data_IF_436702802861
#
_entry.id   IF_436702802861
#
_cell.length_a   1.000
_cell.length_b   1.000
_cell.length_c   1.000
_cell.angle_alpha   90.00
_cell.angle_beta   90.00
_cell.angle_gamma   90.00
#
_symmetry.space_group_name_H-M   'P 1'
#
loop_
_entity.id
_entity.type
_entity.pdbx_description
1 polymer ?
#
# COMPACT_ATOMS: atom_id res chain seq x y z
N UNK A 1 8.84 1.42 22.63
CA UNK A 1 9.04 0.07 22.47
C UNK A 1 7.96 0.32 21.26
N UNK A 2 8.23 -1.01 20.27
CA UNK A 2 7.55 -1.15 19.11
C UNK A 2 6.28 -2.13 19.41
N UNK A 3 5.07 -1.72 19.40
CA UNK A 3 4.43 -3.20 19.02
C UNK A 3 4.31 -4.21 18.05
N UNK A 4 4.43 -5.12 18.71
CA UNK A 4 4.71 -6.65 17.69
C UNK A 4 3.33 -7.43 17.55
N UNK A 5 3.00 -8.50 16.62
CA UNK A 5 2.52 -9.33 16.56
C UNK A 5 1.74 -10.03 18.35
N UNK A 6 2.98 -10.60 18.56
CA UNK A 6 2.78 -11.44 19.94
C UNK A 6 1.90 -10.46 20.46
N UNK A 7 2.33 -9.43 21.16
CA UNK A 7 1.33 -8.64 22.23
C UNK A 7 0.17 -8.05 21.32
N UNK A 8 -0.19 -8.03 20.08
CA UNK A 8 -1.70 -8.12 19.68
C UNK A 8 -2.25 -8.95 20.21
N UNK A 9 -1.75 -10.21 19.75
CA UNK A 9 -2.14 -11.55 20.19
C UNK A 9 -2.66 -11.80 21.60
N UNK A 10 -1.11 -11.66 22.25
CA UNK A 10 -1.79 -11.64 23.95
C UNK A 10 -2.70 -10.65 24.58
N UNK A 11 -2.60 -9.53 23.76
CA UNK A 11 -4.32 -8.79 24.11
C UNK A 11 -5.73 -8.93 23.93
N UNK A 12 -5.69 -9.58 22.50
CA UNK A 12 -7.25 -10.04 21.91
C UNK A 12 -7.55 -11.28 22.67
N UNK A 13 -6.35 -12.18 22.85
CA UNK A 13 -6.73 -13.22 23.57
C UNK A 13 -7.42 -12.64 25.29
N UNK A 14 -6.21 -11.90 25.40
CA UNK A 14 -6.63 -10.87 27.27
C UNK A 14 -8.64 -10.60 26.63
N UNK A 15 -8.71 -9.96 26.05
CA UNK A 15 -10.27 -9.62 25.73
C UNK A 15 -11.15 -10.70 25.56
N UNK A 16 -10.90 -11.30 24.35
CA UNK A 16 -12.35 -12.81 24.31
C UNK A 16 -11.93 -13.14 25.50
N UNK A 17 -11.30 -13.84 26.25
CA UNK A 17 -11.69 -14.25 27.73
C UNK A 17 -12.42 -13.21 28.58
N UNK A 18 -11.91 -11.71 28.44
CA UNK A 18 -12.30 -11.01 29.67
C UNK A 18 -13.83 -10.82 29.23
N UNK A 19 -14.41 -10.73 27.98
CA UNK A 19 -15.69 -10.50 27.54
C UNK A 19 -16.37 -11.50 26.96
N UNK A 20 -15.77 -12.87 27.50
CA UNK A 20 -16.60 -14.02 26.52
C UNK A 20 -16.88 -14.52 25.09
N UNK A 21 -16.24 -13.57 24.18
CA UNK A 21 -16.23 -13.33 22.83
C UNK A 21 -14.99 -13.83 22.02
N UNK A 22 -15.36 -13.64 20.94
CA UNK A 22 -14.20 -13.98 19.98
C UNK A 22 -13.89 -12.88 18.74
N UNK A 23 -13.79 -11.53 19.32
CA UNK A 23 -13.11 -10.88 18.62
C UNK A 23 -12.06 -10.69 17.67
N UNK A 24 -11.15 -11.68 18.41
CA UNK A 24 -9.52 -12.39 17.56
C UNK A 24 -10.11 -12.66 15.76
N UNK A 25 -11.33 -13.89 16.27
CA UNK A 25 -11.74 -14.56 14.85
C UNK A 25 -12.43 -13.97 13.99
N UNK A 26 -13.15 -12.84 14.73
CA UNK A 26 -14.26 -11.94 14.09
C UNK A 26 -13.61 -10.74 13.20
N UNK A 27 -12.09 -10.90 13.81
CA UNK A 27 -11.80 -8.79 13.30
C UNK A 27 -10.76 -9.79 12.06
N UNK A 28 -10.42 -11.41 12.40
CA UNK A 28 -9.42 -11.69 11.25
C UNK A 28 -10.21 -12.66 10.44
N UNK A 29 -11.64 -12.42 10.25
CA UNK A 29 -12.57 -12.92 9.66
C UNK A 29 -12.37 -12.02 7.94
N UNK A 30 -12.12 -12.81 6.85
CA UNK A 30 -11.67 -12.09 5.56
C UNK A 30 -13.37 -11.35 5.22
N UNK A 31 -14.52 -12.66 5.74
CA UNK A 31 -15.88 -11.77 4.92
C UNK A 31 -16.24 -10.45 5.82
N UNK A 32 -15.49 -10.15 6.74
CA UNK A 32 -15.91 -9.22 7.66
C UNK A 32 -14.91 -7.70 6.57
N UNK A 33 -14.08 -8.23 5.86
CA UNK A 33 -13.21 -6.95 5.73
C UNK A 33 -13.67 -5.97 5.58
N UNK A 34 -14.54 -5.30 4.74
CA UNK A 34 -15.52 -4.33 4.34
C UNK A 34 -15.88 -3.52 5.62
N UNK A 35 -16.39 -4.15 7.04
CA UNK A 35 -17.30 -3.74 8.11
C UNK A 35 -15.95 -3.11 8.81
N UNK A 36 -14.57 -3.97 8.99
CA UNK A 36 -13.07 -4.21 9.29
C UNK A 36 -12.55 -2.50 9.05
N UNK A 37 -12.89 -2.35 7.36
CA UNK A 37 -12.14 -1.38 7.36
C UNK A 37 -12.90 0.14 7.35
N UNK A 38 -14.09 0.05 7.14
CA UNK A 38 -14.69 1.26 7.77
C UNK A 38 -14.85 1.19 9.22
N UNK A 39 -14.85 0.53 10.24
CA UNK A 39 -14.42 0.76 11.47
C UNK A 39 -13.77 1.01 11.62
N UNK A 40 -12.34 0.63 11.15
CA UNK A 40 -10.88 1.12 11.13
C UNK A 40 -10.35 2.64 10.79
N UNK A 41 -10.78 3.17 9.97
CA UNK A 41 -10.85 4.28 9.30
C UNK A 41 -10.92 5.26 10.22
N UNK A 42 -11.47 5.54 11.23
CA UNK A 42 -11.53 6.79 12.29
C UNK A 42 -10.39 6.74 13.06
N UNK A 43 -9.39 5.07 13.15
CA UNK A 43 -8.51 5.48 13.74
C UNK A 43 -7.01 5.60 13.08
N UNK A 44 -7.23 5.60 11.95
CA UNK A 44 -6.09 5.88 11.28
C UNK A 44 -5.55 6.94 11.52
N UNK A 45 -5.55 8.29 11.87
CA UNK A 45 -4.87 9.42 12.26
C UNK A 45 -4.71 9.33 13.47
N UNK A 46 -5.23 8.75 14.49
CA UNK A 46 -4.92 8.32 15.84
C UNK A 46 -3.92 7.91 16.47
N UNK A 47 -3.04 6.69 15.56
CA UNK A 47 -2.13 6.09 15.42
C UNK A 47 -1.06 6.81 14.52
N UNK A 48 0.16 6.12 15.46
CA UNK A 48 1.54 6.24 14.27
C UNK A 48 1.57 5.22 13.33
N UNK A 49 2.00 5.27 11.84
CA UNK A 49 2.02 5.13 11.07
C UNK A 49 2.55 3.37 11.19
N UNK A 50 3.54 3.32 11.77
CA UNK A 50 3.98 2.20 11.88
C UNK A 50 3.28 0.84 13.26
N UNK A 51 2.60 1.36 13.84
CA UNK A 51 1.57 0.77 14.54
C UNK A 51 0.23 0.16 14.28
N UNK A 52 -0.17 1.13 13.48
CA UNK A 52 -1.34 0.59 12.28
C UNK A 52 -0.78 -0.02 11.15
N UNK A 53 0.35 -0.58 10.50
CA UNK A 53 0.78 -1.35 9.96
C UNK A 53 1.04 -2.69 10.34
N UNK A 54 1.44 -2.49 11.95
CA UNK A 54 1.79 -3.50 12.35
C UNK A 54 0.44 -4.55 12.72
N UNK A 55 -1.04 -3.71 13.16
CA UNK A 55 -2.29 -3.84 13.23
C UNK A 55 -2.56 -4.48 12.01
N UNK A 56 -2.49 -3.94 10.55
CA UNK A 56 -3.11 -4.46 9.32
C UNK A 56 -2.54 -5.71 9.26
N UNK A 57 -1.02 -5.68 9.30
CA UNK A 57 -0.31 -6.98 8.71
C UNK A 57 -0.83 -8.04 9.95
N UNK A 58 -1.26 -7.70 11.22
CA UNK A 58 -1.94 -8.71 12.30
C UNK A 58 -3.56 -9.24 11.52
N UNK A 59 -3.98 -8.26 11.03
CA UNK A 59 -5.47 -8.70 10.75
C UNK A 59 -5.53 -9.52 9.36
N UNK A 60 -5.03 -9.08 8.76
CA UNK A 60 -4.51 -9.26 7.03
C UNK A 60 -3.95 -10.65 6.70
N UNK A 61 -3.66 -11.05 8.15
CA UNK A 61 -2.58 -12.39 8.08
C UNK A 61 -3.38 -13.69 7.66
N UNK A 62 -2.96 -13.91 6.49
CA UNK A 62 -3.42 -15.18 5.72
C UNK A 62 -4.84 -14.87 5.00
N UNK A 63 -5.05 -14.03 4.71
CA UNK A 63 -6.00 -13.09 3.49
C UNK A 63 -5.74 -13.51 2.22
N UNK A 64 -6.71 -13.99 1.11
CA UNK A 64 -6.62 -13.53 -0.19
C UNK A 64 -5.98 -11.93 -0.08
N UNK A 65 -5.70 -12.00 -1.19
CA UNK A 65 -5.24 -10.63 -2.04
C UNK A 65 -6.52 -10.01 -2.20
N UNK A 66 -7.81 -10.68 -2.85
CA UNK A 66 -9.32 -10.04 -2.79
C UNK A 66 -9.45 -9.27 -1.89
N UNK A 67 -9.41 -10.06 -0.46
CA UNK A 67 -9.93 -9.43 0.63
C UNK A 67 -9.48 -8.37 1.22
N UNK A 68 -7.97 -7.48 1.07
CA UNK A 68 -7.17 -7.29 1.47
C UNK A 68 -7.54 -6.13 0.32
N UNK A 69 -8.08 -6.06 -1.12
CA UNK A 69 -7.96 -5.52 -1.68
C UNK A 69 -8.89 -4.26 -0.96
N UNK A 70 -10.46 -5.19 -1.03
CA UNK A 70 -11.75 -4.91 -0.67
C UNK A 70 -11.67 -3.95 1.00
N UNK A 71 -10.49 -4.47 2.26
CA UNK A 71 -10.19 -3.50 2.98
C UNK A 71 -9.64 -2.19 2.81
N UNK A 72 -8.51 -2.27 2.10
CA UNK A 72 -7.98 -1.26 1.58
C UNK A 72 -8.74 -0.18 0.88
N UNK A 73 -9.84 -0.66 -0.12
CA UNK A 73 -10.53 -0.22 -0.98
C UNK A 73 -11.21 1.28 0.58
N UNK A 74 -12.23 0.32 1.19
CA UNK A 74 -12.90 1.15 2.30
C UNK A 74 -12.09 1.30 3.67
N UNK A 75 -10.87 1.50 3.77
CA UNK A 75 -10.10 2.12 4.58
C UNK A 75 -9.85 3.43 4.52
N UNK A 76 -9.06 3.07 3.45
CA UNK A 76 -8.09 4.43 2.61
C UNK A 76 -8.53 4.83 1.33
N UNK A 77 -8.93 4.26 0.83
CA UNK A 77 -8.83 4.75 -0.98
C UNK A 77 -9.96 5.72 -0.62
N UNK A 78 -11.07 5.02 -0.48
CA UNK A 78 -12.46 5.88 -1.22
C UNK A 78 -12.56 7.33 -0.94
N UNK A 79 -11.63 7.95 0.06
CA UNK A 79 -11.58 9.37 0.35
C UNK A 79 -10.23 9.56 0.03
N UNK A 80 -9.11 8.91 -0.67
CA UNK A 80 -8.03 9.03 -0.65
C UNK A 80 -7.67 10.37 -1.94
N UNK A 81 -8.55 10.79 -2.81
CA UNK A 81 -8.33 11.16 -3.57
C UNK A 81 -9.02 12.89 -3.17
N UNK A 82 -8.43 13.88 -2.94
CA UNK A 82 -8.76 15.21 -2.29
C UNK A 82 -8.81 15.41 -1.00
N UNK A 83 -7.75 14.72 -0.26
CA UNK A 83 -7.67 14.60 0.89
C UNK A 83 -6.21 15.58 1.23
N UNK A 84 -6.29 16.30 2.01
CA UNK A 84 -5.04 17.43 2.52
C UNK A 84 -3.46 16.47 2.47
N UNK A 85 -2.49 17.28 1.95
CA UNK A 85 -1.59 16.47 1.71
C UNK A 85 -0.54 15.18 2.63
N UNK A 86 -0.66 16.03 3.89
CA UNK A 86 -0.23 15.44 5.08
C UNK A 86 -1.30 13.96 5.31
N UNK A 87 -2.48 14.38 5.38
CA UNK A 87 -3.13 12.81 5.60
C UNK A 87 -2.88 11.45 4.38
N UNK A 88 -3.33 12.73 3.25
CA UNK A 88 -2.59 11.79 2.20
C UNK A 88 -1.59 10.78 2.12
N UNK A 89 -0.10 11.67 2.85
CA UNK A 89 1.23 10.91 2.48
C UNK A 89 0.72 10.24 4.00
N UNK A 90 0.42 9.97 5.16
CA UNK A 90 0.00 9.57 6.00
C UNK A 90 -0.58 8.29 5.39
N UNK A 91 -1.37 8.30 5.05
CA UNK A 91 -2.32 6.92 4.49
C UNK A 91 -1.42 6.04 3.27
N UNK A 92 -0.54 7.23 2.12
CA UNK A 92 0.30 6.07 1.48
C UNK A 92 1.42 5.55 2.37
N UNK A 93 1.86 6.10 2.99
CA UNK A 93 2.79 5.51 4.08
C UNK A 93 2.80 4.13 4.80
N UNK A 94 1.10 4.25 5.11
CA UNK A 94 0.09 2.80 5.90
C UNK A 94 0.41 1.73 4.88
N UNK A 95 -0.49 2.18 3.66
CA UNK A 95 -0.56 1.27 2.40
C UNK A 95 0.81 0.55 2.00
N UNK A 96 1.89 1.93 1.74
CA UNK A 96 3.58 1.39 1.43
C UNK A 96 3.59 0.06 2.30
N UNK A 97 3.64 0.49 3.82
CA UNK A 97 4.28 -0.36 4.74
C UNK A 97 3.48 -1.44 4.77
N UNK A 98 1.88 -1.65 4.54
CA UNK A 98 1.87 -3.36 4.81
C UNK A 98 2.14 -3.86 2.78
N UNK A 99 2.30 -3.01 2.22
CA UNK A 99 2.83 -4.33 0.93
C UNK A 99 4.32 -4.36 0.67
N UNK A 100 4.85 -4.24 1.77
CA UNK A 100 6.64 -3.49 1.77
C UNK A 100 6.99 -4.70 1.56
N UNK A 101 7.20 -5.96 2.36
CA UNK A 101 7.59 -7.37 1.97
C UNK A 101 6.43 -8.11 1.07
N UNK A 102 5.63 -7.62 0.44
CA UNK A 102 5.15 -8.95 -0.52
C UNK A 102 6.17 -8.97 -1.84
N UNK A 103 5.56 -10.30 -1.95
CA UNK A 103 6.30 -10.14 -3.85
C UNK A 103 5.67 -9.27 -5.04
N UNK A 104 6.43 -8.63 -5.45
CA UNK A 104 6.60 -7.61 -6.77
C UNK A 104 4.88 -7.98 -7.69
N UNK A 105 4.65 -9.39 -7.85
CA UNK A 105 3.42 -9.71 -8.74
C UNK A 105 2.20 -9.18 -7.69
N UNK A 106 2.30 -9.83 -6.60
CA UNK A 106 1.14 -9.47 -5.33
C UNK A 106 1.14 -7.50 -5.52
N UNK A 107 1.74 -7.03 -5.28
CA UNK A 107 2.05 -5.86 -5.05
C UNK A 107 1.54 -5.37 -6.73
N UNK A 108 1.92 -5.64 -7.72
CA UNK A 108 1.28 -4.84 -9.17
C UNK A 108 0.23 -5.48 -9.66
N UNK A 109 -0.73 -6.39 -8.73
CA UNK A 109 -2.28 -6.68 -8.86
C UNK A 109 -2.74 -5.77 -7.65
N UNK A 110 -2.09 -5.27 -6.30
CA UNK A 110 -2.78 -4.85 -5.85
C UNK A 110 -3.41 -3.04 -6.07
N UNK A 111 -1.70 -2.91 -7.02
CA UNK A 111 -2.03 -1.81 -7.38
C UNK A 111 -2.93 -1.15 -8.52
N UNK A 112 -3.02 -2.23 -9.44
CA UNK A 112 -3.51 -2.54 -10.34
C UNK A 112 -5.15 -2.46 -10.16
N UNK A 113 -5.65 -3.34 -9.23
CA UNK A 113 -6.85 -3.26 -8.50
C UNK A 113 -7.83 -2.23 -7.95
N UNK A 114 -6.44 -1.60 -7.43
CA UNK A 114 -6.46 -0.16 -6.18
C UNK A 114 -7.07 1.22 -7.09
N UNK A 115 -6.73 1.19 -8.66
CA UNK A 115 -6.36 2.42 -9.83
C UNK A 115 -7.80 1.91 -10.32
N UNK A 116 -8.26 1.12 -10.54
CA UNK A 116 -9.06 0.88 -11.91
C UNK A 116 -10.21 2.00 -11.86
N UNK A 117 -10.85 2.85 -11.05
CA UNK A 117 -11.60 3.87 -11.16
C UNK A 117 -11.30 4.98 -10.96
N UNK A 118 -9.60 4.96 -11.06
CA UNK A 118 -8.99 6.88 -11.09
C UNK A 118 -8.61 7.08 -12.25
N UNK A 119 -9.02 8.09 -12.63
CA UNK A 119 -8.36 8.80 -13.94
C UNK A 119 -6.80 8.79 -13.76
N UNK A 120 -6.31 8.64 -15.36
CA UNK A 120 -4.82 8.81 -15.47
C UNK A 120 -3.77 9.55 -14.64
N UNK A 121 -4.18 10.93 -14.30
CA UNK A 121 -3.46 11.85 -13.76
C UNK A 121 -3.83 11.34 -12.28
N UNK A 122 -4.86 10.92 -11.73
CA UNK A 122 -4.91 10.09 -9.65
C UNK A 122 -4.04 8.75 -9.90
N UNK A 123 -4.21 8.32 -11.11
CA UNK A 123 -3.79 6.46 -11.20
C UNK A 123 -2.07 6.67 -11.16
N UNK A 124 -1.34 7.56 -11.80
CA UNK A 124 -0.61 8.40 -11.71
C UNK A 124 0.66 8.35 -10.80
N UNK A 125 -0.23 9.66 -10.06
CA UNK A 125 0.63 10.14 -8.80
C UNK A 125 0.31 9.29 -7.80
N UNK A 126 -0.87 8.37 -7.50
CA UNK A 126 -1.12 7.23 -6.28
C UNK A 126 0.31 6.38 -7.19
N UNK A 127 0.29 5.55 -8.05
CA UNK A 127 1.46 4.69 -8.49
C UNK A 127 2.80 5.20 -8.09
N UNK A 128 3.15 6.85 -8.29
CA UNK A 128 4.51 7.24 -8.14
C UNK A 128 4.55 7.44 -6.55
N UNK A 129 3.52 7.63 -5.84
CA UNK A 129 3.67 7.84 -4.33
C UNK A 129 4.07 6.66 -3.62
N UNK A 130 3.00 5.12 -3.89
CA UNK A 130 2.87 4.04 -3.65
C UNK A 130 4.24 3.54 -3.68
N UNK A 131 4.66 3.09 -4.56
CA UNK A 131 6.03 3.21 -5.21
C UNK A 131 7.52 3.49 -5.04
N UNK A 132 7.37 4.81 -4.36
CA UNK A 132 8.70 5.25 -3.90
C UNK A 132 9.43 4.90 -2.89
N UNK A 133 8.55 3.89 -2.38
CA UNK A 133 9.32 3.25 -0.85
C UNK A 133 10.25 2.30 -1.73
N UNK A 134 9.97 1.74 -2.22
CA UNK A 134 11.08 0.60 -3.07
C UNK A 134 12.52 1.06 -3.68
N UNK A 135 13.05 -0.06 -3.16
CA UNK A 135 14.41 -0.28 -3.98
C UNK A 135 14.25 0.10 -5.10
N UNK A 136 15.68 0.12 -6.56
CA UNK A 136 15.42 -0.27 -7.54
C UNK A 136 15.12 -1.72 -8.38
N UNK A 137 15.56 -2.29 -7.69
CA UNK A 137 15.42 -3.58 -8.17
C UNK A 137 13.85 -4.01 -8.29
N UNK A 138 13.50 -4.18 -6.83
CA UNK A 138 11.89 -4.43 -6.42
C UNK A 138 10.96 -3.44 -7.48
N UNK A 139 11.34 -2.42 -7.53
CA UNK A 139 10.76 -1.35 -7.65
C UNK A 139 10.70 -2.08 -9.83
N UNK A 140 11.46 -2.15 -10.54
CA UNK A 140 11.64 -2.06 -11.71
C UNK A 140 11.13 -3.66 -11.95
N UNK A 141 11.24 -4.52 -11.44
CA UNK A 141 10.06 -5.67 -11.25
C UNK A 141 8.66 -5.83 -10.91
N UNK A 142 8.40 -5.14 -10.11
CA UNK A 142 6.80 -4.47 -10.18
C UNK A 142 6.49 -3.47 -11.18
N UNK A 143 7.59 -2.37 -11.79
CA UNK A 143 6.43 -2.10 -12.81
C UNK A 143 6.62 -2.62 -14.14
N UNK A 144 7.89 -3.60 -14.09
CA UNK A 144 7.39 -4.99 -15.71
C UNK A 144 6.50 -5.50 -15.76
N UNK A 145 5.57 -5.91 -14.26
CA UNK A 145 4.13 -6.28 -14.28
C UNK A 145 3.15 -5.48 -14.68
N UNK A 146 3.51 -4.56 -14.03
CA UNK A 146 2.35 -3.46 -14.30
C UNK A 146 2.44 -2.59 -15.65
N UNK A 147 3.15 -2.33 -16.57
CA UNK A 147 3.77 -2.22 -18.07
C UNK A 147 2.36 -2.71 -19.16
N UNK A 148 2.48 -4.14 -19.05
CA UNK A 148 1.62 -5.11 -19.49
C UNK A 148 -0.17 -4.78 -19.39
N UNK A 149 -0.16 -4.11 -18.39
CA UNK A 149 -1.86 -4.27 -18.23
C UNK A 149 -2.26 -3.12 -18.04
N UNK A 150 -1.44 -1.73 -18.57
CA UNK A 150 -1.55 -0.35 -18.34
C UNK A 150 -2.17 0.04 -19.90
N UNK A 151 -2.58 1.47 -19.79
CA UNK A 151 -2.87 1.93 -20.90
C UNK A 151 -1.97 2.46 -21.16
N UNK A 152 -1.76 3.01 -22.73
CA UNK A 152 -0.50 3.40 -23.51
C UNK A 152 -0.61 5.16 -22.95
N UNK A 153 -1.61 5.65 -22.65
CA UNK A 153 -1.51 7.36 -21.66
C UNK A 153 -1.21 6.99 -20.33
N UNK A 154 -1.63 6.61 -19.87
CA UNK A 154 -0.84 6.18 -18.16
C UNK A 154 0.38 5.66 -18.49
N UNK A 155 0.48 4.79 -18.94
CA UNK A 155 1.97 4.36 -18.83
C UNK A 155 3.31 5.72 -19.51
N UNK A 156 2.67 6.65 -20.59
CA UNK A 156 3.33 7.65 -20.95
C UNK A 156 3.67 8.57 -19.82
N UNK A 157 2.62 8.82 -18.70
CA UNK A 157 2.47 9.53 -17.66
C UNK A 157 3.43 9.44 -16.43
N UNK A 158 3.27 8.09 -16.29
CA UNK A 158 4.48 7.16 -15.43
C UNK A 158 5.88 7.47 -15.40
N UNK A 159 6.02 7.44 -17.27
CA UNK A 159 7.70 7.59 -17.41
C UNK A 159 7.56 9.09 -18.02
N UNK A 160 7.08 9.87 -17.81
CA UNK A 160 7.53 11.45 -17.56
C UNK A 160 7.59 11.90 -16.00
N UNK A 161 6.53 11.40 -14.92
CA UNK A 161 6.33 11.81 -13.32
C UNK A 161 7.89 11.34 -13.17
N UNK A 162 8.42 9.94 -13.14
CA UNK A 162 9.80 9.28 -12.70
C UNK A 162 10.29 9.89 -13.16
N UNK A 163 10.71 10.29 -14.62
CA UNK A 163 11.49 11.12 -14.91
C UNK A 163 12.12 12.27 -14.33
N UNK A 164 11.15 13.04 -13.90
CA UNK A 164 10.48 14.23 -13.25
C UNK A 164 11.59 14.17 -12.50
N UNK A 165 11.57 13.09 -11.34
CA UNK A 165 11.45 12.83 -10.11
C UNK A 165 13.02 13.00 -9.87
N UNK A 166 13.86 12.28 -10.95
CA UNK A 166 15.57 11.96 -10.98
C UNK A 166 16.01 13.04 -11.21
N UNK A 167 15.28 14.40 -11.95
CA UNK A 167 16.22 15.72 -12.03
C UNK A 167 15.72 16.48 -10.84
N UNK A 168 14.90 16.27 -10.13
CA UNK A 168 14.68 17.25 -9.02
C UNK A 168 15.36 16.63 -7.34
N UNK A 169 15.70 15.58 -7.17
CA UNK A 169 16.21 15.10 -6.31
C UNK A 169 17.75 14.87 -6.30
N UNK A 170 18.43 15.15 -5.56
CA UNK A 170 19.86 15.54 -5.21
C UNK A 170 20.57 14.30 -5.08
N UNK A 171 21.54 13.87 -6.03
CA UNK A 171 22.40 13.14 -6.66
C UNK A 171 22.71 11.44 -5.78
N UNK A 172 22.26 11.00 -4.59
CA UNK A 172 22.57 10.06 -4.13
C UNK A 172 21.51 9.17 -3.69
N UNK A 173 20.31 9.33 -3.57
CA UNK A 173 19.06 8.20 -4.04
C UNK A 173 19.11 7.30 -5.11
N UNK A 174 19.20 7.98 -6.27
CA UNK A 174 18.94 7.55 -7.50
C UNK A 174 20.53 6.89 -7.88
N UNK A 175 21.59 6.88 -7.70
CA UNK A 175 23.05 6.86 -7.77
C UNK A 175 22.90 4.75 -8.31
N UNK A 176 22.27 4.09 -7.26
CA UNK A 176 21.65 2.81 -7.53
C UNK A 176 20.66 2.29 -8.54
N UNK A 177 20.16 3.31 -8.82
CA UNK A 177 18.70 2.91 -10.16
C UNK A 177 19.60 2.51 -11.45
N UNK A 178 20.84 2.63 -12.21
CA UNK A 178 21.14 1.74 -13.46
C UNK A 178 20.53 1.23 -14.37
N UNK A 179 19.84 0.40 -13.43
CA UNK A 179 18.41 -0.62 -14.46
C UNK A 179 17.05 0.13 -14.57
N UNK A 180 16.85 1.35 -14.83
CA UNK A 180 15.68 1.55 -15.04
C UNK A 180 16.21 2.12 -16.19
N UNK A 181 17.04 2.43 -17.12
CA UNK A 181 17.28 3.04 -18.54
C UNK A 181 17.60 1.44 -19.57
N UNK A 182 18.09 0.53 -18.88
CA UNK A 182 18.16 -0.51 -19.44
C UNK A 182 17.42 -1.20 -19.55
N UNK A 183 16.35 -1.37 -18.43
CA UNK A 183 15.09 -1.92 -18.84
C UNK A 183 14.20 -1.45 -19.74
N UNK A 184 14.39 -0.25 -19.91
CA UNK A 184 13.08 0.30 -21.01
C UNK A 184 14.00 0.44 -22.23
N UNK A 185 15.37 0.11 -22.72
CA UNK A 185 15.95 0.18 -24.08
C UNK A 185 16.38 1.89 -24.69
N UNK A 186 16.08 2.49 -23.74
CA UNK A 186 16.27 3.94 -23.85
C UNK A 186 17.67 4.73 -23.94
N UNK A 187 18.70 3.95 -24.48
CA UNK A 187 19.91 4.63 -25.18
C UNK A 187 20.26 3.63 -26.19
#
# INVERSE_FOLDING_TARGET
>A
MPLTLKQIDETILFMDKTYDANFGNWIRNEDNCKIVGCSLKKYLECYRESEFITVLKWIVKDWTLKSIILLSKKLILEDIIGMGIEAYTKRIRVLSGLIFTWNPIFISEFILACTVELTVTQKTDFMVSILNVFDSKKLSEILSQIESKIDVQTKKELVRKFKDSVYLETKDQWKRRGSMLEAYNIM
#
